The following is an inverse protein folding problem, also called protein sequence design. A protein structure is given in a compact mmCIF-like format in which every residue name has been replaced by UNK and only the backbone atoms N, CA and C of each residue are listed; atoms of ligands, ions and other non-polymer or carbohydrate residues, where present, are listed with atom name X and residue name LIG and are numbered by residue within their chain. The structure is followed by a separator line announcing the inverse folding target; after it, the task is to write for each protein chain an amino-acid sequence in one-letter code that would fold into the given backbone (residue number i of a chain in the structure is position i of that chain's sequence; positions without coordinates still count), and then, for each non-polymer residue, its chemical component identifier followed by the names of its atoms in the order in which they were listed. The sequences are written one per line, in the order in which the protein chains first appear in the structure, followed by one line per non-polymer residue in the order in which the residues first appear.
data_IF_470271871663
#
_entry.id   IF_470271871663
#
_cell.length_a   1.000
_cell.length_b   1.000
_cell.length_c   1.000
_cell.angle_alpha   90.00
_cell.angle_beta   90.00
_cell.angle_gamma   90.00
#
_symmetry.space_group_name_H-M   'P 1'
#
loop_
_entity.id
_entity.type
_entity.pdbx_description
1 polymer ?
#
# COMPACT_ATOMS: atom_id res chain seq x y z
N UNK A 1 -9.68 22.72 -13.23
CA UNK A 1 -10.64 21.57 -13.04
C UNK A 1 -10.57 20.43 -13.96
N UNK A 2 -10.02 19.35 -14.03
CA UNK A 2 -9.86 18.35 -14.41
C UNK A 2 -10.34 16.71 -13.81
N UNK A 3 -11.61 16.76 -13.38
CA UNK A 3 -11.66 15.41 -12.51
C UNK A 3 -10.71 14.22 -12.89
N UNK A 4 -10.67 13.33 -11.77
CA UNK A 4 -10.03 11.92 -11.83
C UNK A 4 -11.21 11.16 -11.09
N UNK A 5 -12.39 10.87 -11.33
CA UNK A 5 -13.03 9.34 -10.87
C UNK A 5 -12.46 8.87 -11.25
N UNK A 6 -12.06 7.83 -10.74
CA UNK A 6 -10.23 7.14 -10.87
C UNK A 6 -9.71 6.05 -10.24
N UNK A 7 -10.82 5.37 -9.92
CA UNK A 7 -10.75 3.41 -9.47
C UNK A 7 -9.65 3.42 -8.08
N UNK A 8 -10.65 2.61 -7.03
CA UNK A 8 -10.24 1.55 -5.92
C UNK A 8 -8.67 1.73 -5.58
N UNK A 9 -8.46 0.66 -6.56
CA UNK A 9 -7.27 -0.23 -7.45
C UNK A 9 -6.07 0.76 -7.69
N UNK A 10 -6.13 1.50 -7.79
CA UNK A 10 -4.79 2.22 -7.79
C UNK A 10 -4.24 3.08 -6.47
N UNK A 11 -4.69 3.21 -5.37
CA UNK A 11 -4.67 3.24 -4.17
C UNK A 11 -3.91 1.90 -3.55
N UNK A 12 -4.79 0.44 -3.67
CA UNK A 12 -3.89 -0.40 -3.01
C UNK A 12 -2.95 -0.64 -3.54
N UNK A 13 -2.55 -0.50 -5.00
CA UNK A 13 -0.61 -0.44 -5.63
C UNK A 13 -0.20 0.54 -4.98
N UNK A 14 -0.43 1.97 -4.93
CA UNK A 14 0.24 2.44 -4.80
C UNK A 14 0.87 2.80 -3.04
N UNK A 15 -0.19 2.78 -2.42
CA UNK A 15 -0.31 1.90 -0.94
C UNK A 15 1.10 1.01 -0.76
N UNK A 16 1.07 -0.43 -1.59
CA UNK A 16 1.74 -1.33 -1.58
C UNK A 16 2.76 -1.23 -1.92
N UNK A 17 3.24 -0.35 -3.11
CA UNK A 17 4.65 0.38 -3.41
C UNK A 17 5.57 0.94 -2.33
N UNK A 18 4.67 2.03 -1.72
CA UNK A 18 5.13 2.73 -0.50
C UNK A 18 5.60 1.78 0.32
N UNK A 19 5.06 1.00 0.68
CA UNK A 19 5.16 0.09 1.96
C UNK A 19 6.68 -0.60 1.64
N UNK A 20 6.93 -0.95 -0.26
CA UNK A 20 8.01 -1.70 -0.35
C UNK A 20 8.87 -0.71 -0.34
N UNK A 21 8.89 0.28 -0.99
CA UNK A 21 9.75 1.38 -1.03
C UNK A 21 10.58 1.57 0.82
N UNK A 22 9.56 1.44 1.60
CA UNK A 22 10.04 1.52 2.91
C UNK A 22 10.99 0.59 3.36
N UNK A 23 10.37 -0.45 3.23
CA UNK A 23 11.41 -1.60 3.66
C UNK A 23 12.51 -1.60 3.05
N UNK A 24 12.54 -1.12 1.25
CA UNK A 24 13.69 -1.05 0.56
C UNK A 24 14.56 0.10 1.45
N UNK A 25 14.06 1.17 1.80
CA UNK A 25 14.91 1.90 2.63
C UNK A 25 15.51 1.62 4.36
N UNK A 26 15.00 0.45 4.71
CA UNK A 26 15.72 0.02 5.61
C UNK A 26 16.14 -1.49 5.18
N UNK A 27 16.88 -1.67 4.36
CA UNK A 27 17.38 -2.61 3.91
C UNK A 27 16.78 -4.24 4.07
N UNK A 28 15.64 -3.94 3.88
CA UNK A 28 14.76 -5.21 4.07
C UNK A 28 14.42 -5.93 4.96
N UNK A 29 14.34 -5.12 6.11
CA UNK A 29 14.59 -5.66 7.52
C UNK A 29 12.56 -4.96 8.03
N UNK A 30 12.14 -4.43 7.78
CA UNK A 30 10.95 -4.17 7.85
C UNK A 30 9.49 -5.48 7.64
N UNK A 31 10.09 -5.38 6.79
CA UNK A 31 8.38 -6.35 6.49
C UNK A 31 9.29 -7.86 6.74
N UNK A 32 8.79 -8.82 6.85
CA UNK A 32 9.10 -10.34 6.78
C UNK A 32 8.74 -11.13 5.59
N UNK A 33 9.27 -12.74 5.08
CA UNK A 33 8.77 -13.42 3.99
C UNK A 33 7.75 -13.04 3.50
N UNK A 34 6.49 -13.16 4.46
CA UNK A 34 4.70 -13.31 4.15
C UNK A 34 4.37 -12.58 3.65
N UNK A 35 4.95 -10.98 4.45
CA UNK A 35 4.11 -9.95 4.19
C UNK A 35 4.73 -9.09 2.90
N UNK A 36 6.22 -9.56 2.62
CA UNK A 36 6.74 -9.17 1.65
C UNK A 36 5.82 -9.77 -0.13
N UNK A 37 5.86 -10.91 0.59
CA UNK A 37 4.98 -11.67 -0.68
C UNK A 37 3.24 -10.99 -0.96
N UNK A 38 2.97 -10.66 -0.14
CA UNK A 38 1.53 -9.96 0.03
C UNK A 38 1.85 -8.37 -1.10
N UNK A 39 2.71 -7.74 -0.33
CA UNK A 39 2.66 -6.88 -0.95
C UNK A 39 3.15 -6.74 -2.23
N UNK A 40 4.10 -7.68 -2.56
CA UNK A 40 4.86 -8.18 -4.09
C UNK A 40 3.19 -8.95 -5.18
N UNK A 41 2.43 -9.19 -4.34
CA UNK A 41 1.21 -9.89 -4.95
C UNK A 41 0.09 -8.85 -5.33
N UNK A 42 0.18 -7.29 -4.19
CA UNK A 42 -0.39 -6.56 -4.77
C UNK A 42 -0.47 -5.58 -5.96
N UNK A 43 1.19 -5.40 -5.69
CA UNK A 43 1.41 -4.63 -6.58
C UNK A 43 1.92 -5.12 -8.04
N UNK A 44 1.95 -6.45 -8.40
CA UNK A 44 2.03 -7.43 -9.63
C UNK A 44 0.85 -7.94 -9.69
N UNK A 45 -0.14 -7.78 -9.08
CA UNK A 45 -1.49 -8.85 -9.10
C UNK A 45 -2.03 -8.15 -10.78
N UNK A 46 -2.61 -9.13 -11.47
CA UNK A 46 -3.28 -8.49 -12.61
C UNK A 46 -4.19 -8.54 -12.58
N UNK A 47 -5.49 -8.81 -11.41
CA UNK A 47 -6.41 -8.25 -10.83
C UNK A 47 -6.65 -6.36 -11.34
N UNK A 48 -7.59 -5.70 -11.65
CA UNK A 48 -7.81 -4.39 -11.50
C UNK A 48 -9.37 -4.62 -10.85
N UNK A 49 -9.48 -5.57 -9.94
CA UNK A 49 -10.74 -5.21 -8.90
C UNK A 49 -10.56 -5.06 -7.70
N UNK A 50 -10.32 -4.03 -6.97
CA UNK A 50 -10.44 -3.16 -5.55
C UNK A 50 -10.98 -4.18 -4.76
N UNK A 51 -10.12 -4.77 -3.62
CA UNK A 51 -10.32 -5.55 -2.69
C UNK A 51 -10.30 -5.47 -1.43
N UNK A 52 -11.26 -5.46 -0.51
CA UNK A 52 -11.79 -4.47 0.33
C UNK A 52 -10.66 -4.62 1.45
N UNK A 53 -10.58 -6.29 1.43
CA UNK A 53 -9.65 -6.86 2.33
C UNK A 53 -7.74 -6.30 2.44
N UNK A 54 -7.12 -6.27 1.31
CA UNK A 54 -6.15 -5.41 0.65
C UNK A 54 -5.81 -3.98 1.66
N UNK A 55 -6.98 -3.53 1.47
CA UNK A 55 -6.74 -1.94 2.19
C UNK A 55 -6.49 -2.22 3.42
N UNK A 56 -7.20 -3.28 4.31
CA UNK A 56 -7.43 -3.17 5.51
C UNK A 56 -5.94 -4.04 6.00
N UNK A 57 -5.67 -4.83 4.90
CA UNK A 57 -4.28 -5.85 5.62
C UNK A 57 -3.04 -4.53 5.18
N UNK A 58 -2.83 -3.68 4.35
CA UNK A 58 -2.13 -2.66 3.94
C UNK A 58 -1.93 -1.80 4.80
N UNK A 59 -3.15 -1.07 5.51
CA UNK A 59 -3.47 0.26 6.98
C UNK A 59 -2.30 -0.84 8.27
N UNK A 60 -3.11 -1.70 8.03
CA UNK A 60 -2.65 -2.58 9.47
C UNK A 60 -0.96 -2.61 8.93
N UNK A 61 -0.49 -3.04 8.03
CA UNK A 61 0.72 -3.37 7.64
C UNK A 61 1.33 -1.77 8.03
N UNK A 62 0.93 -0.48 7.67
CA UNK A 62 1.69 0.37 7.50
C UNK A 62 1.74 1.13 9.22
N UNK A 63 0.14 0.67 9.90
CA UNK A 63 0.26 0.83 11.21
C UNK A 63 1.67 0.36 12.20
N UNK A 64 1.80 -0.84 11.64
CA UNK A 64 2.95 -1.81 12.22
C UNK A 64 4.36 -0.94 12.16
N UNK A 65 4.41 -0.85 11.11
CA UNK A 65 6.04 -0.04 10.60
C UNK A 65 5.97 1.37 10.75
N UNK A 66 4.75 2.16 10.83
CA UNK A 66 4.98 3.29 10.92
C UNK A 66 3.34 4.09 11.64
N UNK A 67 3.86 4.15 12.68
CA UNK A 67 2.84 4.15 14.22
C UNK A 67 2.41 5.26 13.76
N UNK A 68 3.50 6.21 13.77
CA UNK A 68 3.23 7.74 14.21
C UNK A 68 3.38 8.39 12.59
N UNK A 69 3.55 7.92 11.66
CA UNK A 69 3.54 7.63 10.25
C UNK A 69 1.87 8.31 9.69
N UNK A 70 1.30 9.01 10.45
CA UNK A 70 -0.62 9.41 10.12
C UNK A 70 -0.37 9.06 8.30
N UNK A 71 -0.69 7.71 7.99
CA UNK A 71 -0.98 7.09 6.62
C UNK A 71 -1.98 8.51 6.03
N UNK A 72 -1.48 9.47 6.21
CA UNK A 72 -2.86 10.31 4.99
C UNK A 72 -2.79 10.04 3.60
N UNK A 73 -3.70 9.06 3.06
CA UNK A 73 -4.43 9.64 1.68
C UNK A 73 -4.30 10.47 1.28
N UNK A 74 -3.78 10.93 -0.09
CA UNK A 74 -3.33 12.67 -0.32
C UNK A 74 -4.73 13.14 -0.84
N UNK A 75 -6.06 13.66 0.28
CA UNK A 75 -7.13 13.71 -0.16
C UNK A 75 -6.95 15.53 0.30
N UNK A 76 -6.33 16.08 -0.17
CA UNK A 76 -6.73 17.45 -0.09
C UNK A 76 -5.95 18.56 -0.70
N UNK A 77 -5.93 18.96 -2.19
CA UNK A 77 -5.70 20.24 -2.73
C UNK A 77 -6.00 19.90 -4.28
#
# INVERSE_FOLDING_TARGET
MGGVEGKPDANQRGHAAQIRQMDDNRNRTMLNSQERNFINSVIHGKSKQHTPKFDKDLQDLTQKYTPNNQYRPKDGL
#
